data_IF_046882021257
#
_entry.id   IF_046882021257
#
_cell.length_a   1.000
_cell.length_b   1.000
_cell.length_c   1.000
_cell.angle_alpha   90.00
_cell.angle_beta   90.00
_cell.angle_gamma   90.00
#
_symmetry.space_group_name_H-M   'P 1'
#
loop_
_entity.id
_entity.type
_entity.pdbx_description
1 polymer ?
#
# COMPACT_ATOMS: atom_id res chain seq x y z
N UNK A 1 11.26 -16.90 13.12
CA UNK A 1 12.23 -15.62 13.29
C UNK A 1 12.09 -14.88 14.39
N UNK A 2 13.25 -15.02 15.21
CA UNK A 2 13.36 -14.38 16.20
C UNK A 2 13.22 -12.98 16.60
N UNK A 3 12.60 -12.37 17.34
CA UNK A 3 12.92 -10.85 17.66
C UNK A 3 11.95 -10.00 16.45
N UNK A 4 10.83 -11.02 15.45
CA UNK A 4 10.19 -9.50 15.00
C UNK A 4 8.97 -9.43 15.31
N UNK A 5 8.53 -8.34 15.44
CA UNK A 5 6.75 -8.38 15.80
C UNK A 5 6.46 -6.68 14.66
N UNK A 6 5.07 -7.42 14.18
CA UNK A 6 4.12 -6.52 13.29
C UNK A 6 3.25 -6.14 13.95
N UNK A 7 3.10 -4.76 13.87
CA UNK A 7 2.03 -4.03 14.66
C UNK A 7 1.15 -3.64 13.23
N UNK A 8 -0.57 -3.39 13.06
CA UNK A 8 -1.44 -2.57 12.28
C UNK A 8 -1.59 -1.48 12.98
N UNK A 9 -2.07 -0.16 12.33
CA UNK A 9 -2.55 1.03 12.62
C UNK A 9 -3.66 0.33 11.85
N UNK A 10 -4.65 1.63 12.24
CA UNK A 10 -6.26 1.65 12.25
C UNK A 10 -6.45 1.53 10.61
N UNK A 11 -5.70 2.07 9.80
CA UNK A 11 -6.03 2.15 7.93
C UNK A 11 -6.23 1.15 7.47
N UNK A 12 -5.69 -0.06 7.57
CA UNK A 12 -5.65 -0.95 6.98
C UNK A 12 -5.39 -2.62 7.16
N UNK A 13 -6.29 -2.66 8.42
CA UNK A 13 -6.14 -4.40 8.87
C UNK A 13 -6.20 -5.49 8.21
N UNK A 14 -6.75 -5.46 7.67
CA UNK A 14 -6.50 -6.94 6.46
C UNK A 14 -5.09 -6.95 5.62
N UNK A 15 -4.76 -5.98 5.03
CA UNK A 15 -3.31 -6.31 4.59
C UNK A 15 -2.29 -6.31 5.58
N UNK A 16 -2.41 -5.82 6.77
CA UNK A 16 -1.78 -5.93 8.00
C UNK A 16 -1.54 -7.63 8.14
N UNK A 17 -2.66 -8.11 8.31
CA UNK A 17 -2.91 -9.63 9.06
C UNK A 17 -2.14 -10.61 7.70
N UNK A 18 -2.55 -9.73 6.32
CA UNK A 18 -2.19 -10.87 5.22
C UNK A 18 -0.34 -10.95 5.33
N UNK A 19 0.06 -9.68 5.42
CA UNK A 19 1.47 -10.06 5.76
C UNK A 19 2.04 -10.50 6.98
N UNK A 20 1.43 -10.50 7.92
CA UNK A 20 1.56 -11.22 9.11
C UNK A 20 1.80 -12.97 8.59
N UNK A 21 0.33 -13.32 7.94
CA UNK A 21 -0.06 -14.42 7.67
C UNK A 21 1.31 -15.11 7.07
N UNK A 22 1.49 -14.34 6.36
CA UNK A 22 2.60 -14.94 4.99
C UNK A 22 4.27 -15.05 5.53
N UNK A 23 4.28 -14.21 7.11
CA UNK A 23 5.71 -14.02 7.65
C UNK A 23 5.54 -15.48 8.82
N UNK A 24 4.41 -15.92 9.00
CA UNK A 24 3.96 -16.89 9.79
C UNK A 24 3.67 -16.23 11.41
N UNK A 25 3.18 -14.89 11.45
CA UNK A 25 3.54 -14.46 12.69
C UNK A 25 1.70 -13.95 13.31
N UNK A 26 1.83 -13.66 14.10
CA UNK A 26 0.66 -13.06 14.72
C UNK A 26 0.81 -11.25 14.43
N UNK A 27 -0.22 -10.12 14.12
CA UNK A 27 -0.27 -9.09 14.88
C UNK A 27 -0.16 -9.13 15.82
N UNK A 28 1.12 -8.04 16.81
CA UNK A 28 1.31 -7.34 17.80
C UNK A 28 0.05 -7.01 18.43
N UNK A 29 -0.25 -6.85 19.91
CA UNK A 29 -1.33 -6.18 20.48
C UNK A 29 -1.00 -5.02 20.53
N UNK A 30 -2.18 -3.99 19.98
CA UNK A 30 -2.30 -2.98 20.50
C UNK A 30 -3.63 -2.56 20.37
N UNK A 31 -4.17 -1.29 21.19
CA UNK A 31 -5.71 -1.00 21.37
C UNK A 31 -5.16 0.31 20.64
N UNK A 32 -5.89 1.34 19.63
CA UNK A 32 -6.47 1.88 18.87
C UNK A 32 -7.55 2.15 19.04
N UNK A 33 -7.46 3.62 20.15
CA UNK A 33 -9.10 4.20 20.09
C UNK A 33 -8.78 6.54 20.14
N UNK A 34 -9.61 6.69 19.51
CA UNK A 34 -10.33 8.20 19.59
C UNK A 34 -11.45 8.60 21.11
N UNK A 35 -10.67 9.69 21.56
CA UNK A 35 -10.88 10.46 22.69
C UNK A 35 -12.45 11.49 21.63
N UNK A 36 -13.04 11.90 22.85
CA UNK A 36 -13.99 12.45 22.78
C UNK A 36 -13.41 13.79 21.85
N UNK A 37 -12.47 14.01 22.35
CA UNK A 37 -11.96 15.48 22.24
C UNK A 37 -11.56 15.37 20.59
N UNK A 38 -11.63 13.96 19.93
CA UNK A 38 -10.62 14.03 18.62
C UNK A 38 -9.11 13.48 18.50
N UNK A 39 -8.81 13.27 19.63
CA UNK A 39 -7.26 12.98 20.05
C UNK A 39 -7.13 11.35 19.43
N UNK A 40 -5.88 11.05 19.38
CA UNK A 40 -5.75 9.48 18.71
C UNK A 40 -4.65 8.91 19.80
N UNK A 41 -5.46 7.93 20.52
CA UNK A 41 -4.69 7.46 21.51
C UNK A 41 -4.21 5.50 21.15
N UNK A 42 -2.96 5.54 21.78
CA UNK A 42 -2.20 4.37 21.28
C UNK A 42 -1.70 3.52 22.43
N UNK A 43 -2.22 2.45 22.58
CA UNK A 43 -0.83 1.82 23.81
C UNK A 43 -1.18 0.25 23.02
N UNK A 44 0.34 -0.02 23.22
CA UNK A 44 0.88 -0.88 22.80
C UNK A 44 0.74 -2.22 24.06
N UNK A 45 0.18 -2.98 23.90
CA UNK A 45 -0.11 -4.39 24.78
C UNK A 45 0.51 -5.05 24.94
N UNK A 46 1.80 -5.28 24.70
CA UNK A 46 2.99 -6.42 24.58
C UNK A 46 4.48 -5.46 24.92
N UNK A 47 5.40 -6.29 25.22
CA UNK A 47 6.92 -5.58 25.02
C UNK A 47 7.72 -5.72 23.87
N UNK A 48 8.02 -4.80 23.68
CA UNK A 48 8.89 -4.58 22.42
C UNK A 48 10.35 -4.12 22.54
N UNK A 49 10.51 -4.62 24.02
CA UNK A 49 11.67 -3.86 24.17
C UNK A 49 13.16 -5.08 23.68
N UNK A 50 13.55 -4.57 22.44
CA UNK A 50 15.11 -5.31 22.00
C UNK A 50 14.05 -5.73 20.40
N UNK A 51 13.00 -5.41 20.49
CA UNK A 51 12.47 -6.15 18.98
C UNK A 51 12.86 -5.44 18.19
N UNK A 52 12.78 -5.81 16.55
CA UNK A 52 12.52 -5.11 15.22
C UNK A 52 11.28 -4.88 15.18
N UNK A 53 10.47 -4.25 15.17
CA UNK A 53 9.12 -3.49 15.08
C UNK A 53 8.56 -2.98 13.89
N UNK A 54 8.23 -3.60 13.16
CA UNK A 54 7.11 -2.69 11.81
C UNK A 54 6.18 -2.71 12.29
N UNK A 55 5.63 -1.51 11.79
CA UNK A 55 4.28 -0.79 12.11
C UNK A 55 3.48 -0.25 10.29
N UNK A 56 3.28 -1.13 10.06
CA UNK A 56 2.01 -1.34 8.72
C UNK A 56 0.73 -0.16 9.04
N UNK A 57 1.19 0.70 8.44
CA UNK A 57 -0.07 1.32 8.18
C UNK A 57 -0.13 2.56 6.99
N UNK A 58 -1.26 2.50 6.36
CA UNK A 58 -1.63 2.96 4.90
C UNK A 58 -2.25 4.26 4.98
N UNK A 59 -1.97 5.34 4.13
CA UNK A 59 -2.46 6.82 4.12
C UNK A 59 -4.00 6.91 3.65
N UNK A 60 -5.11 6.01 4.04
CA UNK A 60 -6.21 5.49 3.70
C UNK A 60 -7.47 6.16 4.58
N UNK A 61 -8.34 6.71 4.00
CA UNK A 61 -9.48 7.79 4.87
C UNK A 61 -9.00 9.16 5.37
N UNK A 62 -9.56 9.36 6.69
CA UNK A 62 -8.50 10.10 7.32
C UNK A 62 -6.94 10.68 7.67
N UNK A 63 -6.81 10.89 6.86
CA UNK A 63 -4.97 10.76 5.80
C UNK A 63 -4.44 11.69 7.77
N UNK A 64 -4.80 13.00 8.54
CA UNK A 64 -4.55 13.02 9.48
C UNK A 64 -4.02 12.08 10.23
N UNK A 65 -5.46 11.33 11.19
CA UNK A 65 -5.99 10.62 12.23
C UNK A 65 -4.77 9.47 11.80
N UNK A 66 -4.75 9.47 10.58
CA UNK A 66 -3.95 7.66 10.12
C UNK A 66 -2.52 8.47 10.14
N UNK A 67 -1.73 9.30 10.06
CA UNK A 67 -0.90 9.86 9.57
C UNK A 67 -0.14 10.32 11.79
N UNK A 68 -1.07 10.87 12.69
CA UNK A 68 -0.89 11.07 13.55
C UNK A 68 -0.71 9.88 14.25
N UNK A 69 -1.73 8.48 14.28
CA UNK A 69 -1.86 7.40 14.96
C UNK A 69 -0.47 6.56 14.80
N UNK A 70 0.11 6.82 13.18
CA UNK A 70 1.57 5.72 12.89
C UNK A 70 2.77 6.48 13.52
N UNK A 71 2.58 7.88 14.04
CA UNK A 71 3.16 8.95 14.85
C UNK A 71 3.75 8.56 16.16
N UNK A 72 2.09 8.35 17.06
CA UNK A 72 2.46 7.99 18.35
C UNK A 72 2.87 6.63 18.47
N UNK A 73 2.52 5.52 17.15
CA UNK A 73 2.77 4.02 17.53
C UNK A 73 4.67 3.87 17.36
N UNK A 74 5.07 4.60 16.55
CA UNK A 74 6.55 5.46 16.08
C UNK A 74 6.92 5.66 17.20
N UNK A 75 6.44 6.53 18.14
CA UNK A 75 7.46 7.23 19.43
C UNK A 75 7.25 6.09 20.65
N UNK A 76 5.86 5.23 20.66
CA UNK A 76 5.62 4.63 21.94
C UNK A 76 6.70 3.35 21.94
N UNK A 77 6.70 2.56 20.76
CA UNK A 77 7.37 1.90 20.42
C UNK A 77 8.77 2.11 20.44
N UNK A 78 9.62 3.09 20.12
CA UNK A 78 10.97 3.69 20.38
C UNK A 78 11.26 3.88 21.99
N UNK A 79 10.28 4.25 22.61
CA UNK A 79 10.72 5.10 23.59
C UNK A 79 10.35 3.76 24.51
N UNK A 80 9.66 2.61 24.20
CA UNK A 80 9.51 1.53 24.96
C UNK A 80 11.10 0.40 24.57
N UNK A 81 12.10 1.06 23.98
CA UNK A 81 13.28 0.48 23.95
C UNK A 81 13.67 -0.49 23.01
N UNK A 82 12.41 -0.46 21.50
CA UNK A 82 12.44 -1.29 20.60
C UNK A 82 14.01 -1.25 20.09
N UNK A 83 14.64 -2.11 19.63
CA UNK A 83 15.93 -2.14 18.53
C UNK A 83 16.15 -1.29 17.65
N UNK A 84 14.52 -1.23 16.33
CA UNK A 84 14.23 -0.73 15.28
C UNK A 84 13.11 -0.64 15.26
N UNK A 85 12.71 0.56 14.46
CA UNK A 85 11.10 0.62 14.35
C UNK A 85 11.37 1.06 12.89
N UNK A 86 10.14 0.27 12.06
CA UNK A 86 10.45 0.23 10.68
C UNK A 86 8.95 0.57 10.25
N UNK A 87 8.52 2.14 9.76
CA UNK A 87 7.39 2.45 8.94
C UNK A 87 6.93 1.45 7.71
N UNK A 88 5.99 0.61 7.77
CA UNK A 88 5.51 -0.04 6.01
C UNK A 88 4.71 0.85 5.89
N UNK A 89 4.72 1.33 5.05
CA UNK A 89 3.45 2.78 4.33
C UNK A 89 3.54 2.50 3.34
N UNK A 90 2.33 1.21 2.44
CA UNK A 90 2.05 0.96 0.96
C UNK A 90 1.93 2.16 0.11
N UNK A 91 0.94 3.11 0.74
CA UNK A 91 0.78 4.53 0.44
C UNK A 91 1.19 5.88 0.71
N UNK A 92 2.25 6.55 0.54
CA UNK A 92 3.20 7.58 1.21
C UNK A 92 2.01 8.27 1.41
N UNK A 93 1.73 9.25 2.44
CA UNK A 93 0.85 10.55 2.49
C UNK A 93 1.30 11.68 2.24
N UNK A 94 0.40 12.53 1.51
CA UNK A 94 1.16 13.67 1.02
C UNK A 94 2.31 13.61 0.20
N UNK A 95 2.32 12.49 -0.75
CA UNK A 95 3.45 12.42 -1.78
C UNK A 95 3.35 13.03 -2.67
N UNK A 96 2.17 13.70 -3.54
CA UNK A 96 1.69 14.47 -4.16
C UNK A 96 1.93 16.44 -4.51
N UNK A 97 2.09 16.53 -3.18
CA UNK A 97 2.83 17.88 -2.59
C UNK A 97 4.62 17.80 -2.45
N UNK A 98 4.94 17.31 -3.29
CA UNK A 98 6.46 17.12 -3.56
C UNK A 98 6.46 18.34 -4.13
N UNK A 99 7.58 19.13 -4.15
CA UNK A 99 8.31 20.71 -5.19
C UNK A 99 9.60 20.74 -5.04
N UNK A 100 10.20 19.81 -4.50
CA UNK A 100 11.72 19.69 -4.43
C UNK A 100 12.68 18.22 -4.62
N UNK A 101 13.76 18.77 -5.25
CA UNK A 101 14.62 17.72 -6.04
C UNK A 101 15.22 16.62 -4.70
N UNK A 102 15.63 17.09 -3.62
CA UNK A 102 15.89 16.37 -2.08
C UNK A 102 15.50 15.09 -1.86
N UNK A 103 15.83 14.40 -1.78
CA UNK A 103 15.64 13.17 -0.28
C UNK A 103 14.74 13.89 0.55
N UNK A 104 14.05 13.23 1.05
CA UNK A 104 13.15 14.18 2.40
C UNK A 104 14.17 13.56 3.25
N UNK A 105 14.21 12.05 3.58
CA UNK A 105 14.55 11.09 4.57
C UNK A 105 16.20 11.23 4.46
N UNK A 106 16.97 10.98 5.82
CA UNK A 106 18.14 10.88 5.87
C UNK A 106 18.53 9.38 7.21
N UNK A 107 17.16 8.77 6.87
CA UNK A 107 16.96 7.30 7.02
C UNK A 107 16.78 6.78 5.56
N UNK A 108 17.36 5.20 6.16
CA UNK A 108 16.72 4.04 4.59
C UNK A 108 15.62 4.24 4.16
N UNK A 109 15.32 3.81 3.13
CA UNK A 109 13.65 4.33 2.50
C UNK A 109 13.96 3.25 1.25
N UNK A 110 13.26 1.98 1.74
CA UNK A 110 13.15 0.84 0.67
C UNK A 110 12.12 1.66 -0.52
N UNK A 111 12.23 1.97 -1.35
CA UNK A 111 10.84 2.42 -1.93
C UNK A 111 10.67 0.94 -3.26
N UNK A 112 9.75 0.19 -2.95
CA UNK A 112 9.17 -1.11 -3.61
C UNK A 112 8.33 -0.90 -5.10
N UNK A 113 8.54 -1.43 -5.64
CA UNK A 113 7.80 -1.15 -6.99
C UNK A 113 6.63 -2.08 -7.14
N UNK A 114 5.47 -2.24 -7.54
CA UNK A 114 4.20 -2.84 -8.27
C UNK A 114 4.54 -2.86 -9.28
N UNK A 115 5.45 -2.70 -10.27
CA UNK A 115 5.47 -2.74 -12.05
C UNK A 115 5.80 -4.24 -11.82
N UNK A 116 6.91 -5.20 -11.27
CA UNK A 116 6.82 -6.54 -11.55
C UNK A 116 5.25 -7.47 -11.56
N UNK A 117 4.24 -7.17 -10.24
CA UNK A 117 2.87 -7.55 -10.44
C UNK A 117 2.18 -7.31 -11.46
N UNK A 118 2.25 -5.81 -11.66
CA UNK A 118 1.37 -5.38 -12.89
C UNK A 118 1.34 -5.91 -13.68
N UNK A 119 2.86 -6.26 -14.23
CA UNK A 119 3.34 -6.88 -15.86
C UNK A 119 2.75 -8.43 -15.56
N UNK A 120 2.82 -8.94 -14.92
CA UNK A 120 1.97 -10.41 -14.07
C UNK A 120 0.98 -10.51 -14.72
N UNK A 121 0.13 -9.55 -13.89
CA UNK A 121 -1.15 -9.53 -14.08
C UNK A 121 -1.79 -8.73 -15.80
N UNK A 122 -0.76 -8.10 -16.17
CA UNK A 122 -1.45 -7.61 -18.08
C UNK A 122 -1.04 -8.70 -18.72
N UNK A 123 0.02 -9.66 -18.80
CA UNK A 123 0.00 -11.29 -19.02
C UNK A 123 -0.82 -11.91 -19.24
N UNK A 124 -1.59 -12.45 -18.19
CA UNK A 124 -2.27 -13.68 -17.63
C UNK A 124 -3.62 -12.67 -17.79
N UNK A 125 -3.75 -11.69 -17.85
CA UNK A 125 -5.09 -11.56 -18.47
C UNK A 125 -5.98 -10.61 -19.58
N UNK A 126 -4.52 -9.92 -20.45
CA UNK A 126 -5.14 -9.20 -21.19
C UNK A 126 -4.61 -9.98 -22.55
N UNK A 127 -4.90 -10.74 -23.66
CA UNK A 127 -5.05 -11.42 -24.57
C UNK A 127 -3.70 -10.54 -25.91
N UNK A 128 -4.23 -9.17 -25.73
CA UNK A 128 -3.39 -8.99 -26.87
C UNK A 128 -2.15 -7.57 -26.15
N UNK A 129 -1.97 -8.16 -25.39
CA UNK A 129 -1.03 -7.52 -24.46
C UNK A 129 0.56 -7.29 -25.33
N UNK A 130 1.01 -8.09 -26.44
CA UNK A 130 2.18 -8.12 -26.90
C UNK A 130 1.87 -6.63 -27.90
N UNK A 131 1.05 -6.57 -28.41
CA UNK A 131 0.17 -5.77 -29.01
C UNK A 131 -0.28 -4.39 -28.34
N UNK A 132 -0.01 -4.38 -27.44
CA UNK A 132 -0.75 -3.05 -26.75
C UNK A 132 -0.42 -1.86 -26.79
N UNK A 133 -0.86 -0.78 -26.42
CA UNK A 133 0.31 0.72 -26.09
C UNK A 133 -0.26 0.95 -24.61
N UNK A 134 0.86 1.51 -23.70
CA UNK A 134 0.93 1.53 -22.57
C UNK A 134 1.02 2.87 -22.79
N UNK A 135 0.21 3.66 -22.08
CA UNK A 135 -0.53 4.95 -22.29
C UNK A 135 -0.50 5.49 -20.68
N UNK A 136 0.56 6.93 -20.59
CA UNK A 136 0.82 7.62 -19.54
C UNK A 136 -0.90 8.97 -19.53
N UNK A 137 -1.38 8.45 -18.28
CA UNK A 137 -2.78 9.52 -18.30
C UNK A 137 -2.69 10.77 -18.74
N UNK A 138 -3.33 11.64 -19.66
CA UNK A 138 -3.68 12.86 -20.00
C UNK A 138 -4.56 13.49 -19.89
N UNK A 139 -5.01 14.80 -19.52
CA UNK A 139 -5.75 15.73 -19.08
C UNK A 139 -7.28 15.07 -19.75
N UNK A 140 -7.25 14.28 -21.07
CA UNK A 140 -8.08 13.90 -21.97
C UNK A 140 -8.88 12.63 -21.72
N UNK A 141 -8.25 12.01 -20.68
CA UNK A 141 -8.91 10.16 -19.90
C UNK A 141 -9.09 9.31 -21.44
N UNK A 142 -10.00 8.32 -20.86
CA UNK A 142 -10.25 7.17 -21.91
C UNK A 142 -10.92 7.56 -22.95
N UNK A 143 -12.24 8.29 -22.63
CA UNK A 143 -12.71 8.83 -23.69
C UNK A 143 -11.75 8.85 -25.03
N UNK A 144 -10.82 9.41 -24.84
CA UNK A 144 -9.99 10.20 -26.01
C UNK A 144 -8.61 8.86 -26.77
N UNK A 145 -8.80 7.91 -25.94
CA UNK A 145 -8.54 7.04 -26.29
C UNK A 145 -9.13 6.06 -27.64
N UNK A 146 -10.49 5.74 -27.38
CA UNK A 146 -11.51 5.52 -28.30
C UNK A 146 -11.64 6.16 -29.32
N UNK A 147 -11.21 7.33 -29.22
CA UNK A 147 -11.90 8.35 -30.46
C UNK A 147 -10.12 8.07 -31.19
N UNK A 148 -9.06 7.92 -31.09
CA UNK A 148 -7.84 7.63 -31.33
C UNK A 148 -8.13 6.36 -31.86
N UNK A 149 -9.01 5.25 -32.07
CA UNK A 149 -8.77 3.91 -32.63
C UNK A 149 -8.66 3.34 -31.57
N UNK A 150 -8.63 3.33 -30.22
CA UNK A 150 -8.61 2.18 -29.25
C UNK A 150 -9.29 0.77 -29.33
N UNK A 151 -8.97 -0.19 -29.01
CA UNK A 151 -9.82 -1.70 -29.39
C UNK A 151 -10.53 -1.40 -27.61
N UNK A 152 -9.99 -1.20 -26.74
CA UNK A 152 -10.18 -1.60 -25.12
C UNK A 152 -9.40 -0.37 -24.43
N UNK A 153 -9.86 -0.43 -23.40
CA UNK A 153 -8.96 0.76 -22.37
C UNK A 153 -9.67 0.12 -21.24
N UNK A 154 -7.75 -0.13 -20.10
CA UNK A 154 -7.77 -0.48 -19.00
C UNK A 154 -7.11 0.75 -18.34
N UNK A 155 -7.47 0.19 -16.99
CA UNK A 155 -6.51 1.39 -16.32
C UNK A 155 -6.25 0.81 -15.26
N UNK A 156 -4.64 0.94 -14.85
CA UNK A 156 -3.78 0.22 -14.31
C UNK A 156 -3.15 1.58 -13.15
N UNK A 157 -3.56 1.19 -11.92
CA UNK A 157 -3.10 2.22 -10.57
C UNK A 157 -2.56 1.80 -9.63
N UNK A 158 -1.06 1.84 -9.20
CA UNK A 158 -0.56 1.26 -7.92
C UNK A 158 -1.74 1.56 -6.60
N UNK A 159 -2.15 3.27 -6.35
CA UNK A 159 -2.87 3.38 -5.27
C UNK A 159 -4.17 3.92 -5.42
N UNK A 160 -5.31 2.79 -5.49
CA UNK A 160 -6.23 3.29 -5.60
C UNK A 160 -7.13 4.32 -4.61
N UNK A 161 -7.34 5.26 -4.41
CA UNK A 161 -7.80 6.19 -3.32
C UNK A 161 -8.99 6.48 -3.61
N UNK A 162 -9.48 6.56 -4.93
CA UNK A 162 -11.26 6.58 -5.71
C UNK A 162 -11.72 7.75 -4.57
N UNK A 163 -11.71 8.45 -4.09
CA UNK A 163 -12.48 10.26 -3.24
C UNK A 163 -13.49 10.22 -4.18
N UNK A 164 -14.14 10.91 -4.05
CA UNK A 164 -15.61 11.82 -4.22
C UNK A 164 -16.11 11.02 -5.27
N UNK A 165 -16.54 11.68 -6.57
CA UNK A 165 -17.30 11.00 -7.90
C UNK A 165 -16.16 9.94 -7.76
N UNK A 166 -15.12 9.69 -8.04
CA UNK A 166 -14.45 8.66 -8.80
C UNK A 166 -15.18 7.13 -8.84
N UNK A 167 -16.10 6.35 -8.44
CA UNK A 167 -17.00 4.91 -8.30
C UNK A 167 -17.73 5.07 -9.07
N UNK A 168 -18.26 6.69 -9.24
CA UNK A 168 -19.45 6.81 -10.08
C UNK A 168 -18.74 7.45 -11.68
N UNK A 169 -17.86 7.87 -12.13
CA UNK A 169 -16.50 8.25 -13.08
C UNK A 169 -16.24 6.82 -14.10
N UNK A 170 -15.74 6.25 -12.85
CA UNK A 170 -15.33 4.75 -13.03
C UNK A 170 -16.07 3.82 -13.88
N UNK A 171 -17.51 3.55 -13.56
CA UNK A 171 -18.93 3.00 -13.83
C UNK A 171 -18.91 3.38 -15.37
N UNK A 172 -19.27 4.89 -15.00
CA UNK A 172 -19.71 5.56 -16.46
C UNK A 172 -18.25 5.79 -17.41
N UNK A 173 -17.40 5.39 -17.30
CA UNK A 173 -16.69 5.58 -18.28
C UNK A 173 -16.29 4.15 -19.19
N UNK A 174 -15.64 4.65 -20.55
CA UNK A 174 -15.30 3.39 -20.50
C UNK A 174 -14.03 2.30 -20.72
N UNK A 175 -13.79 2.21 -19.31
CA UNK A 175 -12.69 1.25 -19.35
C UNK A 175 -13.64 -0.43 -18.92
N UNK A 176 -12.97 -1.04 -19.61
CA UNK A 176 -12.67 -2.24 -20.04
C UNK A 176 -12.65 -2.75 -17.99
N UNK A 177 -11.62 -2.66 -16.96
CA UNK A 177 -11.21 -2.80 -16.15
C UNK A 177 -10.32 -1.58 -15.62
N UNK A 178 -10.40 -1.32 -14.39
CA UNK A 178 -9.56 -1.07 -13.10
C UNK A 178 -8.76 -1.34 -12.67
N UNK A 179 -7.32 -1.69 -12.64
CA UNK A 179 -6.91 -2.50 -11.56
C UNK A 179 -5.87 -1.74 -10.83
N UNK A 180 -6.35 -1.65 -9.32
CA UNK A 180 -5.40 -1.16 -8.45
C UNK A 180 -4.44 -2.25 -7.35
N UNK A 181 -3.67 -2.21 -6.84
CA UNK A 181 -3.29 -2.85 -5.83
C UNK A 181 -3.98 -2.72 -4.18
N UNK A 182 -4.00 -3.60 -3.47
CA UNK A 182 -4.55 -3.34 -1.95
C UNK A 182 -3.57 -2.51 -0.95
N UNK A 183 -3.26 -1.55 -1.55
CA UNK A 183 -2.23 -0.09 -1.21
C UNK A 183 -2.83 0.60 -0.19
N UNK A 184 -4.53 -0.10 -0.44
CA UNK A 184 -5.31 1.08 0.12
C UNK A 184 -6.39 0.05 0.27
N UNK A 185 -7.64 -0.12 1.18
CA UNK A 185 -8.58 -0.93 1.05
C UNK A 185 -9.23 -0.78 0.36
N UNK A 186 -9.66 -2.07 -1.01
CA UNK A 186 -10.68 -1.92 -1.64
C UNK A 186 -12.06 -2.56 -1.53
N UNK A 187 -12.56 -3.39 -0.61
CA UNK A 187 -13.34 -4.27 -0.57
C UNK A 187 -14.81 -3.61 -0.39
N UNK A 188 -15.00 -2.53 0.06
CA UNK A 188 -16.21 -1.42 -0.43
C UNK A 188 -16.06 -0.82 -1.71
N UNK A 189 -15.10 -0.52 -2.24
CA UNK A 189 -15.32 0.07 -3.70
C UNK A 189 -15.87 -0.75 -5.02
N UNK A 190 -15.54 -2.15 -4.65
CA UNK A 190 -15.51 -3.32 -5.50
C UNK A 190 -17.23 -3.48 -5.57
N UNK A 191 -17.70 -3.59 -4.11
CA UNK A 191 -19.22 -3.60 -4.25
C UNK A 191 -20.01 -2.44 -5.00
N UNK A 192 -19.33 -1.51 -5.20
CA UNK A 192 -19.96 -0.40 -6.03
C UNK A 192 -19.23 -0.05 -7.66
N UNK A 193 -18.67 -1.01 -8.43
CA UNK A 193 -18.36 -1.11 -9.01
C UNK A 193 -17.33 -2.11 -9.34
N UNK A 194 -17.97 -2.99 -10.59
CA UNK A 194 -17.87 -4.30 -10.94
C UNK A 194 -16.20 -4.62 -11.78
N UNK A 195 -16.03 -3.22 -12.45
CA UNK A 195 -14.71 -3.18 -13.42
C UNK A 195 -13.74 -2.95 -12.44
N UNK A 196 -13.19 -2.92 -10.99
CA UNK A 196 -12.21 -2.64 -9.75
C UNK A 196 -11.94 -3.91 -9.90
N UNK A 197 -10.51 -4.62 -10.23
CA UNK A 197 -10.08 -5.65 -9.68
C UNK A 197 -8.54 -5.44 -9.31
N UNK A 198 -8.31 -6.12 -7.73
CA UNK A 198 -7.10 -6.30 -6.79
C UNK A 198 -6.01 -7.18 -7.15
N UNK A 199 -5.17 -6.48 -7.55
CA UNK A 199 -3.57 -7.28 -7.48
C UNK A 199 -3.10 -7.06 -5.58
N UNK A 200 -2.99 -7.81 -5.14
CA UNK A 200 -2.90 -8.59 -4.07
C UNK A 200 -1.06 -8.07 -3.73
N UNK A 201 -0.44 -7.22 -3.03
CA UNK A 201 0.65 -6.78 -2.70
C UNK A 201 1.67 -7.02 -1.62
N UNK A 202 0.64 -8.06 -0.73
CA UNK A 202 0.91 -8.21 1.03
C UNK A 202 2.13 -9.49 0.69
N UNK A 203 2.82 -9.88 -0.43
CA UNK A 203 3.58 -10.72 -0.59
C UNK A 203 4.81 -9.82 -0.58
N UNK A 204 4.63 -8.71 -1.56
CA UNK A 204 5.84 -8.26 -1.96
C UNK A 204 6.33 -7.53 -0.53
N UNK A 205 5.42 -6.74 0.16
CA UNK A 205 5.71 -6.23 1.06
C UNK A 205 5.97 -6.76 2.79
N UNK A 206 5.79 -8.46 2.33
CA UNK A 206 5.82 -9.42 3.60
C UNK A 206 7.67 -9.73 3.17
N UNK A 207 8.02 -10.02 1.54
CA UNK A 207 9.20 -10.39 1.39
C UNK A 207 10.16 -9.53 1.76
N UNK A 208 9.71 -8.25 1.84
CA UNK A 208 10.94 -6.88 1.74
C UNK A 208 11.18 -6.89 3.19
N UNK A 209 9.68 -6.88 4.47
CA UNK A 209 10.06 -7.18 5.84
C UNK A 209 11.08 -8.17 6.26
N UNK A 210 10.77 -9.05 5.69
CA UNK A 210 11.62 -10.77 5.79
C UNK A 210 13.06 -10.23 5.54
N UNK A 211 13.33 -9.58 4.31
CA UNK A 211 14.81 -9.37 3.86
C UNK A 211 15.28 -8.27 4.57
N UNK A 212 14.64 -7.43 4.67
CA UNK A 212 15.14 -6.09 5.70
C UNK A 212 15.41 -6.78 7.35
N UNK A 213 14.63 -7.52 8.25
CA UNK A 213 14.88 -8.40 8.98
C UNK A 213 16.05 -9.40 9.00
N UNK A 214 16.37 -9.87 7.77
CA UNK A 214 17.69 -10.66 7.53
C UNK A 214 18.64 -10.20 7.10
N UNK A 215 18.57 -9.18 7.00
CA UNK A 215 19.46 -7.89 6.62
C UNK A 215 20.06 -8.43 5.05
N UNK A 216 19.14 -9.43 4.27
CA UNK A 216 19.16 -9.95 2.99
C UNK A 216 18.71 -8.85 1.70
N UNK A 217 19.27 -8.25 0.29
CA UNK A 217 18.86 -7.49 -0.24
C UNK A 217 17.40 -7.78 -0.49
N UNK A 218 16.83 -6.13 -0.44
CA UNK A 218 15.27 -5.92 -1.07
C UNK A 218 15.53 -5.70 -2.60
N UNK A 219 16.45 -5.48 -2.99
CA UNK A 219 16.80 -5.12 -4.76
C UNK A 219 15.98 -5.93 -5.46
N UNK A 220 16.26 -7.29 -4.90
CA UNK A 220 15.40 -8.37 -6.18
C UNK A 220 13.84 -8.50 -6.47
N UNK A 221 13.48 -7.59 -5.33
CA UNK A 221 11.94 -7.09 -5.63
C UNK A 221 11.51 -6.35 -6.26
N UNK A 222 12.42 -5.76 -6.53
CA UNK A 222 12.10 -4.34 -7.78
C UNK A 222 12.11 -4.71 -9.00
N UNK A 223 12.40 -6.11 -9.55
CA UNK A 223 12.42 -6.79 -10.51
C UNK A 223 11.22 -8.06 -11.14
N UNK A 224 11.47 -8.80 -9.50
CA UNK A 224 10.89 -9.86 -9.51
C UNK A 224 9.88 -9.78 -8.59
N UNK A 225 8.59 -10.46 -9.00
CA UNK A 225 7.42 -10.78 -7.82
C UNK A 225 7.72 -12.58 -7.53
N UNK A 226 7.71 -12.24 -5.72
CA UNK A 226 8.05 -13.20 -5.35
C UNK A 226 7.16 -14.46 -4.86
N UNK A 227 7.49 -15.88 -5.23
CA UNK A 227 6.62 -16.93 -5.45
C UNK A 227 5.11 -17.13 -4.13
#
# INVERSE_FOLDING_TARGET
>A
MPNIKIFSGSSHQDLSQKIADRLGLELGKVVTKKFSNQETCVEIGESVRGEDVYIVQSGCGEINDNLMELLIMINACKIASASRVTAVIPCFPYARQDKKDKGFFDIPVDNLYAEPAVLKWIRENISEWRNCTIVSPDAGGAKRLLSAGATRVYAILTHGIFSGPAISRINNACFEAVVVTNTIPQEDKMKHCSKIQVIDISMILAEAIRRTHNGESVSYLFSHVPL
#
